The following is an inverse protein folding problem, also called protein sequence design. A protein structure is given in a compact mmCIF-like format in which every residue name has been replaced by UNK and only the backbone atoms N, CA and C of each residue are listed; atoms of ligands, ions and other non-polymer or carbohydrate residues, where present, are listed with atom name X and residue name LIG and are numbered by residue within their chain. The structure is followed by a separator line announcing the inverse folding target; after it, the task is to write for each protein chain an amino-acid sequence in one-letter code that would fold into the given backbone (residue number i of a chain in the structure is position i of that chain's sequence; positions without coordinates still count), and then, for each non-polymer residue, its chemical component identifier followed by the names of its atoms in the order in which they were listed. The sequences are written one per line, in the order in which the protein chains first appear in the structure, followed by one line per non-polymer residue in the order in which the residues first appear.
data_IF_423276650210
#
_entry.id   IF_423276650210
#
_cell.length_a   1.000
_cell.length_b   1.000
_cell.length_c   1.000
_cell.angle_alpha   90.00
_cell.angle_beta   90.00
_cell.angle_gamma   90.00
#
_symmetry.space_group_name_H-M   'P 1'
#
loop_
_entity.id
_entity.type
_entity.pdbx_description
1 polymer ?
#
# COMPACT_ATOMS: atom_id res chain seq x y z
N UNK A 1 -2.35 -1.34 9.26
CA UNK A 1 -1.88 -0.15 8.50
C UNK A 1 -0.14 -0.13 9.00
N UNK A 2 1.13 0.48 7.97
CA UNK A 2 2.27 0.40 8.36
C UNK A 2 2.80 1.89 7.58
N UNK A 3 4.00 1.74 8.25
CA UNK A 3 4.71 3.39 7.79
C UNK A 3 6.38 2.50 7.24
N UNK A 4 6.56 2.38 6.33
CA UNK A 4 7.97 1.78 5.53
C UNK A 4 8.81 2.81 5.29
N UNK A 5 9.93 2.42 5.35
CA UNK A 5 10.98 2.87 4.97
C UNK A 5 11.71 1.84 4.25
N UNK A 6 12.18 2.69 3.00
CA UNK A 6 12.17 1.43 2.33
C UNK A 6 13.22 2.10 0.71
N UNK A 7 13.86 1.12 -0.06
CA UNK A 7 14.52 1.47 -0.98
C UNK A 7 13.93 1.00 -2.24
N UNK A 8 14.04 1.74 -3.06
CA UNK A 8 13.62 1.32 -4.85
C UNK A 8 14.91 0.61 -5.18
N UNK A 9 14.71 -0.81 -5.05
CA UNK A 9 15.28 -1.78 -5.40
C UNK A 9 14.96 -2.00 -6.54
N UNK A 10 14.91 -1.64 -7.56
CA UNK A 10 15.03 -2.18 -9.35
C UNK A 10 15.64 -3.26 -9.85
N UNK A 11 16.18 -3.98 -9.21
CA UNK A 11 17.27 -5.32 -9.26
C UNK A 11 17.36 -6.29 -8.25
N UNK A 12 16.47 -6.16 -7.13
CA UNK A 12 16.07 -7.04 -6.24
C UNK A 12 14.97 -7.92 -6.28
N UNK A 13 14.81 -9.21 -7.17
CA UNK A 13 13.59 -10.11 -7.22
C UNK A 13 12.91 -10.18 -6.30
N UNK A 14 13.70 -10.55 -4.80
CA UNK A 14 13.17 -11.33 -3.70
C UNK A 14 12.81 -10.35 -2.64
N UNK A 15 12.54 -9.05 -2.82
CA UNK A 15 12.10 -7.98 -1.88
C UNK A 15 10.45 -7.68 -2.19
N UNK A 16 9.66 -7.54 -1.15
CA UNK A 16 8.32 -7.57 -0.95
C UNK A 16 8.11 -5.68 -1.62
N UNK A 17 7.69 -5.84 -2.44
CA UNK A 17 7.46 -4.55 -3.20
C UNK A 17 6.18 -3.97 -2.99
N UNK A 18 5.88 -3.22 -1.90
CA UNK A 18 4.63 -2.53 -1.77
C UNK A 18 3.63 -1.92 -2.53
N UNK A 19 4.55 -1.63 -3.80
CA UNK A 19 3.81 -0.80 -4.80
C UNK A 19 3.53 -1.36 -5.62
N UNK A 20 3.63 -3.43 -5.91
CA UNK A 20 3.00 -3.93 -6.97
C UNK A 20 1.75 -4.49 -6.60
N UNK A 21 1.20 -4.44 -4.94
CA UNK A 21 -0.10 -4.62 -4.81
C UNK A 21 -0.81 -4.12 -4.74
N UNK A 22 -1.84 -4.10 -5.71
CA UNK A 22 -2.96 -3.84 -6.74
C UNK A 22 -4.41 -3.89 -5.90
N UNK A 23 -4.64 -5.23 -5.72
CA UNK A 23 -5.63 -6.09 -5.53
C UNK A 23 -5.28 -8.04 -4.89
N UNK A 24 -6.14 -8.18 -3.45
CA UNK A 24 -5.81 -9.58 -3.36
C UNK A 24 -7.33 -10.03 -3.80
N UNK A 25 -7.07 -11.05 -4.94
CA UNK A 25 -8.05 -12.15 -5.46
C UNK A 25 -9.06 -12.87 -4.35
N UNK A 26 -8.11 -13.32 -3.36
CA UNK A 26 -7.99 -14.46 -1.77
C UNK A 26 -7.91 -13.44 -1.01
N UNK A 27 -8.34 -14.70 0.25
CA UNK A 27 -7.90 -13.57 1.68
C UNK A 27 -6.13 -14.50 1.90
N UNK A 28 -6.34 -15.06 1.33
CA UNK A 28 -4.87 -15.75 1.51
C UNK A 28 -3.59 -14.54 0.90
N UNK A 29 -4.01 -13.89 -0.19
CA UNK A 29 -3.14 -13.62 -0.49
C UNK A 29 -3.03 -12.08 0.18
N UNK A 30 -4.40 -11.57 0.14
CA UNK A 30 -4.55 -10.17 1.36
C UNK A 30 -3.55 -10.77 2.90
N UNK A 31 -3.54 -11.85 3.44
CA UNK A 31 -3.18 -12.26 4.47
C UNK A 31 -1.13 -12.05 4.64
N UNK A 32 -1.18 -12.57 3.39
CA UNK A 32 0.44 -12.74 3.15
C UNK A 32 1.04 -11.34 2.71
N UNK A 33 0.03 -9.93 2.50
CA UNK A 33 0.27 -8.83 2.02
C UNK A 33 0.20 -8.25 3.48
N UNK A 34 -0.54 -8.33 4.45
CA UNK A 34 -0.65 -7.60 5.60
C UNK A 34 0.33 -8.14 6.62
N UNK A 35 1.01 -9.32 6.51
CA UNK A 35 2.19 -10.11 7.09
C UNK A 35 3.05 -9.32 6.76
N UNK A 36 3.65 -9.16 5.16
CA UNK A 36 4.82 -7.98 4.78
C UNK A 36 4.87 -6.66 5.43
N UNK A 37 3.53 -6.05 5.11
CA UNK A 37 3.59 -4.67 5.49
C UNK A 37 3.69 -4.56 7.05
N UNK A 38 3.23 -5.34 8.02
CA UNK A 38 3.74 -5.34 9.19
C UNK A 38 5.78 -5.69 9.70
N UNK A 39 6.12 -7.08 8.89
CA UNK A 39 7.14 -7.18 8.80
C UNK A 39 8.04 -6.35 8.18
N UNK A 40 7.72 -5.32 7.57
CA UNK A 40 8.35 -4.32 6.88
C UNK A 40 7.86 -2.70 7.82
N UNK A 41 7.15 -2.51 8.48
CA UNK A 41 6.51 -1.78 9.52
C UNK A 41 7.39 -1.31 10.44
N UNK A 42 7.90 0.33 10.20
CA UNK A 42 8.71 0.78 11.58
C UNK A 42 8.63 0.59 12.76
N UNK A 43 7.28 0.30 13.19
CA UNK A 43 6.86 0.57 14.60
C UNK A 43 5.25 -0.19 14.13
N UNK A 44 4.53 -0.27 15.67
CA UNK A 44 3.28 -1.42 15.60
C UNK A 44 2.62 0.17 15.63
N UNK A 45 1.18 -0.49 14.56
CA UNK A 45 0.38 0.66 14.79
C UNK A 45 -1.05 0.65 15.90
N UNK A 46 -0.90 -0.81 15.87
CA UNK A 46 -2.05 -1.26 16.58
C UNK A 46 -3.28 -1.33 15.60
N UNK A 47 -3.33 -0.70 14.57
CA UNK A 47 -4.19 -1.21 13.40
C UNK A 47 -4.27 -2.57 12.37
N UNK A 48 -5.33 -2.80 12.89
CA UNK A 48 -5.80 -4.37 12.15
C UNK A 48 -6.23 -4.02 10.90
N UNK A 49 -5.82 -4.96 9.69
CA UNK A 49 -7.03 -4.99 8.78
C UNK A 49 -7.56 -6.51 8.61
N UNK A 50 -8.54 -6.30 7.32
CA UNK A 50 -9.33 -7.65 7.25
C UNK A 50 -9.67 -7.65 5.89
N UNK A 51 -10.16 -8.74 5.38
CA UNK A 51 -10.28 -9.20 3.58
C UNK A 51 -11.28 -8.57 3.31
N UNK A 52 -11.02 -7.54 1.94
CA UNK A 52 -12.12 -6.91 2.25
C UNK A 52 -11.58 -4.88 2.44
N UNK A 53 -11.07 -4.81 3.21
CA UNK A 53 -10.84 -3.51 3.71
C UNK A 53 -9.97 -2.76 2.12
N UNK A 54 -10.47 -1.54 2.29
CA UNK A 54 -9.48 -0.44 1.13
C UNK A 54 -8.13 0.02 1.83
N UNK A 55 -7.48 -0.15 1.29
CA UNK A 55 -6.34 0.82 1.33
C UNK A 55 -5.63 1.94 0.27
N UNK A 56 -5.10 3.11 1.04
CA UNK A 56 -4.59 3.90 0.52
C UNK A 56 -3.06 4.01 0.69
N UNK A 57 -2.02 3.55 -0.12
CA UNK A 57 -0.71 4.08 -0.11
C UNK A 57 -0.08 5.36 -0.87
N UNK A 58 0.53 6.03 0.10
CA UNK A 58 1.10 7.26 0.12
C UNK A 58 2.70 7.22 0.15
N UNK A 59 3.51 7.08 -1.24
CA UNK A 59 4.60 6.96 -1.49
C UNK A 59 5.35 8.14 -1.76
N UNK A 60 6.36 8.32 -0.89
CA UNK A 60 7.26 10.07 -1.08
C UNK A 60 8.94 9.63 -1.23
N UNK A 61 9.55 10.40 -1.95
CA UNK A 61 11.05 10.27 -2.50
C UNK A 61 11.49 10.72 -0.98
N UNK A 62 12.38 9.66 -0.28
CA UNK A 62 13.24 10.31 1.10
C UNK A 62 14.81 10.72 0.69
N UNK A 63 15.24 11.52 0.90
CA UNK A 63 16.54 12.15 0.70
C UNK A 63 17.83 11.27 1.99
N UNK A 64 17.12 9.93 2.76
CA UNK A 64 18.06 9.82 3.66
C UNK A 64 18.90 8.92 3.30
N UNK A 65 18.28 8.14 1.95
CA UNK A 65 19.42 7.30 1.28
C UNK A 65 19.12 7.26 -0.23
N UNK A 66 20.45 7.40 -1.08
CA UNK A 66 19.98 6.58 -2.38
C UNK A 66 18.75 6.14 -2.91
N UNK A 67 18.10 6.27 -3.50
CA UNK A 67 16.58 5.52 -3.94
C UNK A 67 15.56 5.25 -2.88
N UNK A 68 15.95 6.27 -1.48
CA UNK A 68 14.94 6.22 -0.38
C UNK A 68 13.48 6.39 -0.85
N UNK A 69 12.72 5.89 -0.39
CA UNK A 69 11.16 6.07 -0.16
C UNK A 69 11.25 5.71 0.96
N UNK A 70 9.72 6.99 1.63
CA UNK A 70 9.02 6.80 2.95
C UNK A 70 7.72 5.81 1.80
N UNK A 71 7.14 5.10 2.86
CA UNK A 71 5.60 4.70 2.04
C UNK A 71 4.78 4.53 3.68
N UNK A 72 3.67 5.16 3.33
CA UNK A 72 2.50 5.06 4.65
C UNK A 72 1.31 4.31 3.65
N UNK A 73 0.67 3.39 4.47
CA UNK A 73 -0.24 2.14 3.90
C UNK A 73 -1.37 2.87 5.00
N UNK A 74 -2.27 3.25 4.58
CA UNK A 74 -3.58 3.91 5.46
C UNK A 74 -4.84 2.76 4.70
N UNK A 75 -5.52 2.33 6.16
CA UNK A 75 -6.45 1.40 6.08
C UNK A 75 -8.13 2.82 6.24
N UNK A 76 -9.03 2.53 5.15
CA UNK A 76 -10.26 3.41 4.90
C UNK A 76 -11.45 2.78 6.23
N UNK A 77 -11.73 3.82 6.83
CA UNK A 77 -12.64 3.78 8.19
C UNK A 77 -13.93 3.34 7.82
N UNK A 78 -14.17 4.56 6.96
CA UNK A 78 -15.65 4.30 6.46
C UNK A 78 -15.83 5.08 4.83
N UNK A 79 -16.42 4.94 4.17
CA UNK A 79 -16.48 5.09 2.94
C UNK A 79 -16.61 6.96 3.42
N UNK A 80 -15.87 7.82 2.54
CA UNK A 80 -16.40 9.44 2.74
C UNK A 80 -17.54 9.38 1.91
N UNK A 81 -18.28 10.00 2.05
CA UNK A 81 -19.66 10.52 1.21
C UNK A 81 -19.05 10.90 -0.14
N UNK A 82 -19.60 10.05 -0.80
CA UNK A 82 -19.45 10.24 -2.08
C UNK A 82 -19.73 11.54 -2.36
N UNK A 83 -18.61 12.64 -3.17
CA UNK A 83 -18.79 13.88 -3.65
C UNK A 83 -19.64 13.27 -5.21
N UNK A 84 -21.06 13.23 -4.97
CA UNK A 84 -21.36 12.81 -6.53
C UNK A 84 -20.55 13.49 -7.62
N UNK A 85 -19.73 12.53 -8.68
CA UNK A 85 -20.01 12.12 -9.85
C UNK A 85 -19.34 11.01 -10.20
N UNK A 86 -20.25 10.91 -11.57
CA UNK A 86 -21.23 9.77 -12.08
C UNK A 86 -20.10 8.54 -12.59
N UNK A 87 -20.59 7.41 -12.54
CA UNK A 87 -20.28 6.61 -13.48
C UNK A 87 -19.27 5.26 -13.14
N UNK A 88 -19.48 3.80 -13.40
CA UNK A 88 -18.58 2.82 -12.85
C UNK A 88 -17.63 2.89 -13.33
N UNK A 89 -16.51 2.43 -12.33
CA UNK A 89 -15.23 2.07 -12.53
C UNK A 89 -14.88 0.88 -11.24
N UNK A 90 -14.42 -0.03 -11.56
CA UNK A 90 -13.40 -0.80 -11.03
C UNK A 90 -12.35 0.08 -10.40
N UNK A 91 -11.77 0.44 -8.88
CA UNK A 91 -11.59 1.48 -8.51
C UNK A 91 -9.56 0.94 -9.55
N UNK A 92 -9.35 1.58 -10.61
CA UNK A 92 -8.26 1.05 -11.53
C UNK A 92 -7.33 2.87 -10.83
N UNK A 93 -6.51 2.70 -9.81
CA UNK A 93 -6.04 3.47 -9.68
C UNK A 93 -4.98 4.02 -11.32
N UNK A 94 -4.93 4.93 -11.74
CA UNK A 94 -4.30 5.28 -12.89
C UNK A 94 -2.76 5.02 -12.83
N UNK A 95 -2.39 4.38 -14.36
CA UNK A 95 -0.79 4.43 -14.40
C UNK A 95 -0.11 5.94 -13.86
N UNK A 96 0.48 5.91 -13.09
CA UNK A 96 1.97 7.08 -13.14
C UNK A 96 3.14 6.57 -14.43
N UNK A 97 2.62 6.29 -15.19
CA UNK A 97 3.82 5.69 -16.60
C UNK A 97 5.21 7.24 -16.56
N UNK A 98 5.97 7.09 -16.40
CA UNK A 98 6.99 8.84 -16.90
C UNK A 98 6.45 9.23 -18.36
#
# INVERSE_FOLDING_TARGET
MSVLKTHLFQNREDTFKYYQFYQANTEEEFKNYNQNLKALSLYDTGVTASYGDHFLTLSTCSSYVEDGRLAVVARQISPAPAHGDETGGSASFGTFDE
#
